data_IF_301418355304
#
_entry.id   IF_301418355304
#
_cell.length_a   1.000
_cell.length_b   1.000
_cell.length_c   1.000
_cell.angle_alpha   90.00
_cell.angle_beta   90.00
_cell.angle_gamma   90.00
#
_symmetry.space_group_name_H-M   'P 1'
#
loop_
_entity.id
_entity.type
_entity.pdbx_description
1 polymer ?
#
# COMPACT_ATOMS: atom_id res chain seq x y z
N UNK A 1 -7.80 12.46 7.56
CA UNK A 1 -7.83 11.85 8.35
C UNK A 1 -6.79 11.89 9.74
N UNK A 2 -5.24 12.18 9.95
CA UNK A 2 -4.61 11.30 11.00
C UNK A 2 -4.57 12.66 11.69
N UNK A 3 -5.28 13.46 11.64
CA UNK A 3 -5.24 14.65 12.41
C UNK A 3 -6.44 14.78 13.75
N UNK A 4 -7.45 13.79 12.99
CA UNK A 4 -8.76 13.40 13.66
C UNK A 4 -8.80 12.89 14.94
N UNK A 5 -9.30 13.51 16.17
CA UNK A 5 -9.20 12.66 17.49
C UNK A 5 -9.59 10.67 17.40
N UNK A 6 -10.55 10.53 16.99
CA UNK A 6 -11.16 9.40 16.65
C UNK A 6 -9.99 8.12 16.00
N UNK A 7 -8.76 8.91 15.10
CA UNK A 7 -7.87 8.45 14.33
C UNK A 7 -6.94 7.99 15.58
N UNK A 8 -6.35 9.36 16.29
CA UNK A 8 -5.80 9.42 17.53
C UNK A 8 -5.97 8.28 18.18
N UNK A 9 -7.63 7.91 18.72
CA UNK A 9 -7.63 6.92 19.51
C UNK A 9 -7.75 5.06 19.13
N UNK A 10 -7.46 5.36 17.80
CA UNK A 10 -6.88 3.88 17.29
C UNK A 10 -6.01 3.57 17.08
N UNK A 11 -4.69 5.09 16.69
CA UNK A 11 -3.66 4.70 16.82
C UNK A 11 -2.73 4.70 18.49
N UNK A 12 -3.72 4.57 19.60
CA UNK A 12 -3.39 4.97 20.73
C UNK A 12 -3.48 3.39 21.10
N UNK A 13 -3.87 1.95 20.71
CA UNK A 13 -4.48 0.98 20.99
C UNK A 13 -3.89 -0.25 19.64
N UNK A 14 -3.64 0.82 18.50
CA UNK A 14 -2.85 -0.73 17.35
C UNK A 14 -1.47 0.43 16.59
N UNK A 15 -0.37 -0.17 16.76
CA UNK A 15 0.41 0.28 15.43
C UNK A 15 -0.11 0.79 13.77
N UNK A 16 0.26 1.29 13.18
CA UNK A 16 -0.11 1.38 11.75
C UNK A 16 0.21 0.54 11.02
N UNK A 17 0.90 -0.90 11.30
CA UNK A 17 0.98 -1.89 9.86
C UNK A 17 -0.56 -2.78 10.84
N UNK A 18 -0.49 -3.05 12.25
CA UNK A 18 -1.72 -3.65 12.91
C UNK A 18 -2.86 -2.84 12.29
N UNK A 19 -2.78 -1.70 11.94
CA UNK A 19 -4.70 -1.01 11.34
C UNK A 19 -4.48 -1.94 9.96
N UNK A 20 -3.44 -1.71 9.36
CA UNK A 20 -3.55 -1.59 7.85
C UNK A 20 -4.09 -3.20 7.81
N UNK A 21 -3.59 -3.89 8.52
CA UNK A 21 -3.69 -5.91 8.04
C UNK A 21 -5.07 -6.36 8.65
N UNK A 22 -5.37 -5.25 9.56
CA UNK A 22 -6.94 -5.79 10.55
C UNK A 22 -8.15 -5.15 9.64
N UNK A 23 -8.52 -5.74 8.74
CA UNK A 23 -9.94 -5.37 8.08
C UNK A 23 -10.76 -4.31 9.24
N UNK A 24 -10.97 -4.24 10.03
CA UNK A 24 -11.65 -3.77 10.94
C UNK A 24 -11.66 -2.77 11.23
N UNK A 25 -10.12 -2.47 11.64
CA UNK A 25 -9.61 -1.16 12.03
C UNK A 25 -9.47 -0.09 11.04
N UNK A 26 -8.95 -1.25 9.91
CA UNK A 26 -8.73 0.01 7.90
C UNK A 26 -10.07 0.82 7.99
N UNK A 27 -11.38 0.06 8.17
CA UNK A 27 -12.38 0.38 8.06
C UNK A 27 -12.57 1.46 8.97
N UNK A 28 -12.70 1.33 10.45
CA UNK A 28 -13.20 2.40 10.95
C UNK A 28 -12.31 3.89 10.84
N UNK A 29 -10.89 3.30 10.65
CA UNK A 29 -10.25 4.51 9.88
C UNK A 29 -11.06 5.16 8.65
N UNK A 30 -10.67 4.67 7.62
CA UNK A 30 -11.84 4.87 6.64
C UNK A 30 -12.95 5.58 6.56
N UNK A 31 -14.20 4.96 7.73
CA UNK A 31 -15.23 5.86 8.09
C UNK A 31 -14.90 6.99 8.48
N UNK A 32 -14.21 7.15 9.47
CA UNK A 32 -14.17 8.73 10.05
C UNK A 32 -14.02 9.97 9.37
N UNK A 33 -13.68 10.06 8.61
CA UNK A 33 -14.00 11.09 7.58
C UNK A 33 -15.39 11.76 7.03
N UNK A 34 -15.68 10.53 6.78
CA UNK A 34 -17.14 10.68 6.15
C UNK A 34 -18.30 10.80 7.02
N UNK A 35 -17.47 9.91 8.38
CA UNK A 35 -19.06 10.67 9.75
C UNK A 35 -18.68 11.58 10.42
N UNK A 36 -17.53 12.23 10.40
CA UNK A 36 -16.93 13.64 11.60
C UNK A 36 -16.74 14.64 10.78
N UNK A 37 -16.41 14.33 8.54
CA UNK A 37 -16.15 16.01 8.57
C UNK A 37 -17.23 16.22 7.33
N UNK A 38 -18.34 14.92 6.66
CA UNK A 38 -19.21 14.36 5.39
C UNK A 38 -18.33 14.76 4.33
N UNK A 39 -17.40 14.45 3.85
CA UNK A 39 -16.38 14.07 2.79
C UNK A 39 -17.24 13.64 1.27
N UNK A 40 -17.15 13.63 0.27
CA UNK A 40 -17.76 13.05 -0.72
C UNK A 40 -17.25 11.74 -1.45
N UNK A 41 -16.17 11.16 -0.56
CA UNK A 41 -15.74 10.24 -0.88
C UNK A 41 -14.88 9.62 0.18
N UNK A 42 -15.10 8.04 0.50
CA UNK A 42 -13.65 7.58 1.12
C UNK A 42 -12.69 6.60 0.58
N UNK A 43 -12.13 6.71 1.06
CA UNK A 43 -10.73 6.37 0.77
C UNK A 43 -10.19 4.76 1.17
N UNK A 44 -10.23 4.08 0.98
CA UNK A 44 -10.15 2.72 2.12
C UNK A 44 -8.34 3.36 2.58
N UNK A 45 -8.57 2.90 3.55
CA UNK A 45 -7.07 2.73 5.00
C UNK A 45 -6.18 1.69 4.38
N UNK A 46 -5.08 2.00 3.67
CA UNK A 46 -3.87 0.91 3.57
C UNK A 46 -2.35 1.76 3.39
N UNK A 47 -1.52 1.06 3.05
CA UNK A 47 -0.45 1.47 2.98
C UNK A 47 0.07 0.99 1.29
N UNK A 48 1.06 1.97 0.56
CA UNK A 48 1.22 1.94 -0.69
C UNK A 48 2.00 0.59 -0.54
N UNK A 49 2.64 0.58 0.25
CA UNK A 49 3.78 -0.64 0.59
C UNK A 49 3.16 -1.78 0.66
N UNK A 50 2.18 -2.40 0.70
CA UNK A 50 1.67 -3.63 0.98
C UNK A 50 2.14 -4.69 -0.03
N UNK A 51 2.47 -4.02 -1.73
CA UNK A 51 2.91 -4.98 -2.61
C UNK A 51 4.36 -5.20 -2.21
N UNK A 52 5.39 -4.33 -2.19
CA UNK A 52 6.46 -4.83 -1.80
C UNK A 52 6.60 -5.64 -1.04
N UNK A 53 6.14 -5.60 0.27
CA UNK A 53 5.62 -6.60 1.75
C UNK A 53 5.42 -7.69 1.62
N UNK A 54 4.42 -7.65 0.64
CA UNK A 54 3.66 -9.09 -0.28
C UNK A 54 4.47 -9.94 -1.14
N UNK A 55 5.84 -9.43 -1.97
CA UNK A 55 6.17 -9.58 -2.84
C UNK A 55 7.88 -9.88 -2.43
N UNK A 56 7.54 -10.23 -0.40
CA UNK A 56 8.70 -11.15 0.54
C UNK A 56 10.37 -9.66 1.17
N UNK A 57 9.58 -8.50 0.94
CA UNK A 57 10.51 -7.28 1.44
C UNK A 57 10.06 -6.90 2.85
N UNK A 58 10.56 -7.74 3.74
CA UNK A 58 10.12 -6.77 5.64
C UNK A 58 9.80 -5.89 5.79
N UNK A 59 8.83 -5.30 6.22
CA UNK A 59 8.24 -3.92 6.20
C UNK A 59 8.53 -3.74 7.39
N UNK A 60 8.83 -2.34 8.07
CA UNK A 60 8.77 -1.78 9.59
C UNK A 60 8.42 -0.23 9.03
N UNK A 61 7.51 -0.04 10.14
CA UNK A 61 7.06 1.33 10.72
C UNK A 61 7.29 1.95 11.24
N UNK A 62 8.68 2.74 11.56
CA UNK A 62 8.90 3.19 12.69
C UNK A 62 8.27 4.87 13.07
N UNK A 63 8.29 5.36 14.55
CA UNK A 63 7.25 6.32 14.72
C UNK A 63 8.55 7.66 14.44
N UNK A 64 8.39 9.00 13.44
CA UNK A 64 8.88 9.62 13.33
C UNK A 64 10.49 9.36 12.42
N UNK A 65 10.57 8.09 11.77
CA UNK A 65 11.30 7.82 10.69
C UNK A 65 10.59 7.40 9.94
N UNK A 66 9.35 6.91 9.72
CA UNK A 66 8.40 6.06 8.62
C UNK A 66 9.08 5.17 8.08
N UNK A 67 8.09 4.43 7.02
CA UNK A 67 8.33 2.97 6.39
C UNK A 67 9.84 2.90 5.98
N UNK A 68 10.62 1.72 6.31
CA UNK A 68 11.92 0.79 5.99
C UNK A 68 11.36 -0.35 5.21
N UNK A 69 12.35 -0.72 4.97
CA UNK A 69 12.34 -1.98 4.35
C UNK A 69 14.07 -3.19 4.92
N UNK A 70 13.83 -4.20 5.49
CA UNK A 70 14.92 -4.77 5.70
C UNK A 70 15.72 -5.19 4.88
N UNK A 71 15.61 -5.24 3.35
CA UNK A 71 16.41 -5.78 2.02
C UNK A 71 16.04 -4.49 0.81
N UNK A 72 16.61 -4.93 -0.10
CA UNK A 72 16.60 -3.78 -1.16
C UNK A 72 16.73 -4.89 -2.59
N UNK A 73 15.84 -4.34 -3.30
CA UNK A 73 16.09 -5.15 -4.85
C UNK A 73 17.17 -4.25 -5.58
N UNK A 74 18.11 -4.52 -6.02
CA UNK A 74 19.88 -3.92 -6.67
C UNK A 74 20.26 -5.00 -7.55
N UNK A 75 20.07 -6.37 -7.42
CA UNK A 75 20.30 -7.52 -7.93
C UNK A 75 19.80 -7.95 -8.58
N UNK A 76 20.22 -8.80 -9.88
CA UNK A 76 19.29 -9.60 -10.67
C UNK A 76 19.23 -11.13 -9.79
N UNK A 77 20.09 -11.39 -8.23
CA UNK A 77 19.48 -11.97 -7.43
C UNK A 77 18.50 -11.78 -6.48
N UNK A 78 18.63 -10.51 -6.21
CA UNK A 78 17.25 -9.68 -5.74
C UNK A 78 15.75 -9.45 -6.32
N UNK A 79 15.69 -9.56 -7.44
CA UNK A 79 15.06 -9.40 -8.43
C UNK A 79 13.97 -11.06 -8.76
N UNK A 80 15.24 -12.26 -8.51
CA UNK A 80 14.54 -13.49 -8.98
C UNK A 80 14.28 -14.07 -7.17
N UNK A 81 14.54 -13.21 -6.25
CA UNK A 81 14.04 -13.47 -4.88
C UNK A 81 12.24 -13.04 -4.77
N UNK A 82 11.54 -11.98 -5.58
CA UNK A 82 10.88 -11.42 -5.41
C UNK A 82 9.69 -12.53 -5.77
N UNK A 83 8.42 -12.79 -5.13
CA UNK A 83 7.57 -13.46 -4.80
C UNK A 83 6.05 -12.58 -5.26
N UNK A 84 5.08 -13.58 -6.18
CA UNK A 84 3.81 -13.17 -6.85
C UNK A 84 3.11 -12.71 -5.28
N UNK A 85 2.88 -11.03 -5.45
CA UNK A 85 2.18 -10.45 -3.97
C UNK A 85 0.54 -10.78 -3.74
N UNK A 86 -0.25 -11.29 -4.85
CA UNK A 86 -1.07 -11.80 -4.71
C UNK A 86 -1.65 -13.31 -4.37
N UNK A 87 -0.45 -14.26 -4.41
CA UNK A 87 -0.31 -15.46 -4.51
C UNK A 87 -0.71 -15.57 -2.66
N UNK A 88 -1.50 -16.87 -2.35
CA UNK A 88 -1.14 -17.37 -0.61
C UNK A 88 -2.33 -16.56 -0.15
N UNK A 89 -3.16 -15.38 -0.50
CA UNK A 89 -4.17 -14.89 0.11
C UNK A 89 -3.45 -13.40 0.99
N UNK A 90 -2.10 -13.15 0.22
CA UNK A 90 -1.28 -12.58 1.00
C UNK A 90 -1.62 -11.04 1.30
N UNK A 91 -2.68 -10.35 0.45
CA UNK A 91 -2.77 -9.18 0.73
C UNK A 91 -4.64 -9.53 1.09
N UNK A 92 -5.25 -10.39 1.15
CA UNK A 92 -6.87 -10.83 1.48
C UNK A 92 -7.49 -10.22 2.54
N UNK A 93 -6.20 -9.52 3.37
CA UNK A 93 -7.29 -8.85 4.36
C UNK A 93 -7.15 -7.20 3.95
N UNK A 94 -6.66 -6.95 2.93
CA UNK A 94 -6.67 -5.43 2.19
C UNK A 94 -7.88 -6.00 1.37
N UNK A 95 -8.11 -6.48 0.69
CA UNK A 95 -9.52 -6.90 -0.25
C UNK A 95 -10.88 -7.17 1.13
N UNK A 96 -10.92 -7.60 2.24
CA UNK A 96 -11.64 -7.95 2.96
C UNK A 96 -11.90 -6.57 3.66
N UNK A 97 -10.68 -5.61 3.88
CA UNK A 97 -10.92 -4.10 4.19
C UNK A 97 -11.99 -3.45 3.67
N UNK A 98 -11.49 -4.13 1.63
CA UNK A 98 -12.58 -3.15 0.71
C UNK A 98 -14.35 -3.55 1.04
N UNK A 99 -13.60 -5.11 1.26
CA UNK A 99 -15.79 -5.87 1.23
C UNK A 99 -16.53 -5.06 2.21
N UNK A 100 -15.43 -4.93 3.54
CA UNK A 100 -16.43 -4.59 4.53
C UNK A 100 -16.41 -2.74 4.64
N UNK A 101 -15.52 -2.33 4.07
CA UNK A 101 -15.69 -0.93 3.97
C UNK A 101 -16.78 -0.41 3.04
N UNK A 102 -17.12 -1.02 1.94
CA UNK A 102 -17.71 -1.17 0.90
C UNK A 102 -19.38 -1.48 1.63
N UNK A 103 -19.47 -2.52 2.61
CA UNK A 103 -21.02 -2.39 2.93
C UNK A 103 -21.33 -1.78 4.38
N UNK A 104 -20.49 -1.09 5.10
CA UNK A 104 -20.46 0.04 6.24
C UNK A 104 -20.70 1.41 5.85
N UNK A 105 -20.27 1.57 4.30
CA UNK A 105 -20.96 2.69 3.92
C UNK A 105 -21.96 2.87 3.43
N UNK A 106 -22.73 1.96 2.95
CA UNK A 106 -24.22 1.99 2.83
C UNK A 106 -24.67 2.50 1.45
N UNK A 107 -23.50 2.40 0.90
CA UNK A 107 -24.36 3.57 -0.42
C UNK A 107 -24.45 4.99 0.15
N UNK A 108 -23.78 5.94 0.86
CA UNK A 108 -23.35 7.31 1.65
C UNK A 108 -22.56 7.90 0.35
N UNK A 109 -21.59 6.93 0.78
CA UNK A 109 -20.38 8.12 -0.58
C UNK A 109 -19.42 6.74 -1.21
N UNK A 110 -19.03 7.43 -2.70
CA UNK A 110 -18.48 6.31 -3.29
C UNK A 110 -17.18 5.88 -2.51
N UNK A 111 -16.52 4.90 -2.56
CA UNK A 111 -15.19 3.74 -2.14
C UNK A 111 -13.76 4.09 -3.23
N UNK A 112 -12.70 4.56 -2.45
CA UNK A 112 -11.60 4.45 -3.87
C UNK A 112 -10.31 3.70 -3.25
N UNK A 113 -10.39 2.99 -4.00
CA UNK A 113 -9.36 1.85 -4.18
C UNK A 113 -8.04 2.48 -4.62
N UNK A 114 -6.95 1.96 -4.00
CA UNK A 114 -5.51 2.50 -4.38
C UNK A 114 -4.22 1.94 -4.58
N UNK A 115 -3.23 2.22 -5.37
CA UNK A 115 -2.07 1.35 -5.07
C UNK A 115 -1.06 2.57 -5.38
N UNK A 116 0.26 1.69 -5.08
CA UNK A 116 1.63 3.13 -5.19
C UNK A 116 1.46 3.03 -6.96
N UNK A 117 2.21 3.78 -7.56
CA UNK A 117 3.03 3.57 -8.93
C UNK A 117 4.25 3.01 -8.70
N UNK A 118 4.04 2.13 -9.81
CA UNK A 118 5.30 1.35 -10.00
C UNK A 118 6.62 1.67 -9.81
N UNK A 119 6.69 2.91 -10.31
CA UNK A 119 8.00 3.74 -10.47
C UNK A 119 8.48 4.42 -8.64
N UNK A 120 6.97 4.66 -8.16
CA UNK A 120 7.28 4.88 -6.18
C UNK A 120 7.59 3.43 -5.24
N UNK A 121 6.72 2.35 -5.53
CA UNK A 121 6.84 1.13 -5.21
C UNK A 121 8.74 0.82 -5.27
N UNK A 122 9.54 0.90 -6.93
CA UNK A 122 10.61 0.63 -7.45
C UNK A 122 11.66 1.46 -6.25
N UNK A 123 11.03 2.51 -6.22
CA UNK A 123 12.30 3.79 -5.60
C UNK A 123 12.48 3.29 -4.07
N UNK A 124 11.32 2.57 -3.25
CA UNK A 124 11.16 2.27 -2.27
C UNK A 124 11.99 1.43 -2.28
N UNK A 125 11.83 0.35 -2.64
CA UNK A 125 12.40 -0.96 -2.92
C UNK A 125 14.09 -1.09 -3.20
N UNK A 126 14.39 -0.10 -4.13
CA UNK A 126 16.04 0.34 -3.94
C UNK A 126 16.38 0.65 -2.92
N UNK A 127 16.23 1.97 -3.23
CA UNK A 127 16.60 2.87 -2.10
C UNK A 127 16.70 2.01 -0.21
N UNK A 128 15.40 1.38 0.38
CA UNK A 128 15.12 0.91 1.43
C UNK A 128 14.66 1.82 2.07
N UNK A 129 14.07 2.39 1.86
CA UNK A 129 13.31 4.17 2.59
C UNK A 129 13.03 5.01 1.87
N UNK A 130 11.79 5.77 2.49
CA UNK A 130 12.22 7.34 1.72
C UNK A 130 13.16 7.80 1.99
N UNK A 131 13.59 8.60 0.66
CA UNK A 131 14.58 9.53 0.79
C UNK A 131 14.36 10.99 -0.31
N UNK A 132 14.98 11.68 -0.03
CA UNK A 132 14.60 13.37 -0.19
C UNK A 132 15.24 13.48 -1.89
N UNK A 133 15.72 12.53 -2.56
CA UNK A 133 16.28 12.89 -3.61
C UNK A 133 16.10 11.23 -4.67
N UNK A 134 16.36 10.24 -4.05
CA UNK A 134 16.29 8.81 -4.61
C UNK A 134 17.06 8.55 -5.20
N UNK A 135 18.33 8.97 -4.93
CA UNK A 135 19.24 8.76 -5.97
C UNK A 135 19.97 7.59 -6.16
N UNK A 136 19.89 6.42 -5.78
CA UNK A 136 20.22 4.94 -5.76
C UNK A 136 18.86 4.43 -6.77
N UNK A 137 18.26 4.98 -6.52
CA UNK A 137 16.41 4.35 -7.50
C UNK A 137 17.32 4.96 -8.74
N UNK A 138 17.34 6.30 -9.47
CA UNK A 138 17.64 6.98 -10.23
C UNK A 138 18.97 6.61 -11.15
N UNK A 139 19.81 6.26 -10.39
CA UNK A 139 21.31 6.12 -10.49
C UNK A 139 21.32 4.19 -11.10
N UNK A 140 20.22 3.49 -10.37
CA UNK A 140 20.00 2.25 -11.45
C UNK A 140 19.33 2.75 -12.71
N UNK A 141 18.57 3.02 -12.56
CA UNK A 141 17.66 3.66 -13.56
C UNK A 141 18.47 3.90 -14.80
N UNK A 142 19.55 5.09 -14.87
CA UNK A 142 20.46 5.13 -15.76
C UNK A 142 21.35 4.26 -16.16
N UNK A 143 22.39 3.26 -15.04
CA UNK A 143 22.91 2.91 -15.00
C UNK A 143 22.69 1.15 -15.58
N UNK A 144 21.67 0.54 -15.01
CA UNK A 144 21.09 -0.14 -15.53
C UNK A 144 19.48 -0.74 -15.93
N UNK A 145 19.66 -0.06 -16.78
CA UNK A 145 17.89 0.62 -17.52
C UNK A 145 17.00 -1.01 -18.01
N UNK A 146 17.82 -2.13 -18.27
CA UNK A 146 17.16 -3.44 -18.25
C UNK A 146 16.56 -3.84 -16.92
N UNK A 147 17.06 -4.19 -16.01
CA UNK A 147 16.48 -4.26 -14.61
C UNK A 147 16.37 -3.39 -14.35
N UNK A 148 16.14 -2.12 -14.56
CA UNK A 148 14.78 -1.09 -13.64
C UNK A 148 13.88 -1.32 -14.62
N UNK A 149 13.52 -1.24 -15.63
CA UNK A 149 12.48 -2.29 -16.59
C UNK A 149 12.12 -3.20 -16.62
N UNK A 150 12.71 -4.42 -15.93
CA UNK A 150 12.32 -5.46 -15.22
C UNK A 150 11.71 -5.43 -13.81
N UNK A 151 11.81 -4.64 -13.21
CA UNK A 151 11.37 -4.03 -11.46
C UNK A 151 9.93 -3.45 -12.02
N UNK A 152 10.37 -2.52 -12.80
CA UNK A 152 8.92 -1.62 -13.11
C UNK A 152 7.69 -2.47 -13.73
N UNK A 153 8.32 -3.58 -14.65
CA UNK A 153 7.46 -4.22 -15.00
C UNK A 153 6.54 -5.31 -14.32
N UNK A 154 7.11 -6.11 -13.39
CA UNK A 154 6.48 -6.63 -12.27
C UNK A 154 6.04 -5.93 -11.57
N UNK A 155 6.68 -4.88 -10.99
CA UNK A 155 5.45 -4.20 -10.35
C UNK A 155 4.34 -3.78 -10.81
N UNK A 156 4.05 -3.23 -12.28
CA UNK A 156 3.06 -2.80 -12.97
C UNK A 156 1.95 -3.77 -13.06
N UNK A 157 2.44 -4.83 -13.36
CA UNK A 157 1.54 -6.12 -13.33
C UNK A 157 0.79 -6.50 -11.59
N UNK A 158 2.00 -6.35 -10.89
CA UNK A 158 1.24 -6.58 -9.50
C UNK A 158 0.07 -5.28 -8.96
N UNK A 159 0.26 -4.35 -9.14
CA UNK A 159 -0.59 -2.80 -9.34
C UNK A 159 -1.51 -3.15 -9.84
N UNK A 160 -1.99 -3.17 -11.37
CA UNK A 160 -2.67 -3.27 -12.50
C UNK A 160 -3.53 -4.85 -11.24
N UNK A 161 -3.05 -5.52 -11.12
CA UNK A 161 -4.16 -7.35 -10.49
C UNK A 161 -4.33 -6.39 -9.26
N UNK A 162 -3.85 -5.78 -8.38
CA UNK A 162 -4.16 -5.60 -6.80
C UNK A 162 -5.04 -4.64 -7.57
N UNK A 163 -5.57 -3.78 -8.28
CA UNK A 163 -6.54 -2.56 -8.78
C UNK A 163 -7.64 -3.36 -9.14
N UNK A 164 -7.48 -4.26 -9.70
CA UNK A 164 -8.99 -5.16 -10.34
C UNK A 164 -9.40 -5.74 -9.37
N UNK A 165 -8.88 -6.70 -8.37
CA UNK A 165 -9.33 -7.47 -7.68
C UNK A 165 -9.60 -6.63 -6.42
N UNK A 166 -8.93 -4.93 -5.75
CA UNK A 166 -9.84 -4.24 -5.24
C UNK A 166 -11.44 -3.60 -5.93
N UNK A 167 -11.36 -3.59 -7.09
CA UNK A 167 -12.52 -3.07 -7.82
C UNK A 167 -13.78 -4.23 -8.04
N UNK A 168 -13.05 -5.83 -7.76
CA UNK A 168 -13.68 -6.71 -7.92
C UNK A 168 -14.26 -6.92 -5.98
N UNK A 169 -13.83 -6.40 -5.05
CA UNK A 169 -13.64 -6.54 -3.61
C UNK A 169 -15.05 -5.28 -3.37
N UNK A 170 -15.18 -4.42 -4.41
CA UNK A 170 -16.36 -3.55 -4.27
C UNK A 170 -15.84 -1.86 -4.30
N UNK A 171 -14.48 -1.81 -4.72
CA UNK A 171 -14.08 -0.20 -5.03
C UNK A 171 -14.61 0.01 -6.43
N UNK A 172 -14.85 1.68 -6.01
CA UNK A 172 -16.08 2.01 -7.01
C UNK A 172 -15.26 3.08 -8.05
N UNK A 173 -13.90 3.63 -7.46
CA UNK A 173 -12.57 3.71 -8.27
C UNK A 173 -11.71 3.21 -7.84
N UNK A 174 -10.86 3.49 -8.38
CA UNK A 174 -9.14 3.39 -8.25
C UNK A 174 -8.01 4.16 -8.57
N UNK A 175 -7.21 4.53 -7.85
CA UNK A 175 -6.37 5.40 -8.19
C UNK A 175 -4.58 4.74 -7.94
#
# INVERSE_FOLDING_TARGET
GRYLPSYRAVRARADFLTMVRTPELAVEVTLQPVDEIGVDAAIIFSDILVIPEAMGLPLTVDEGVGPRFGATVRTDADLAGLTDPLAEGRLDYMLEGVRLARRELDGRVPLIGFAGAPWTLAAYMIEGQGTKSFSVAKRLLAAEPARAHQLLGLLADAVGRLLVAQVQAGAQAVQ
#
